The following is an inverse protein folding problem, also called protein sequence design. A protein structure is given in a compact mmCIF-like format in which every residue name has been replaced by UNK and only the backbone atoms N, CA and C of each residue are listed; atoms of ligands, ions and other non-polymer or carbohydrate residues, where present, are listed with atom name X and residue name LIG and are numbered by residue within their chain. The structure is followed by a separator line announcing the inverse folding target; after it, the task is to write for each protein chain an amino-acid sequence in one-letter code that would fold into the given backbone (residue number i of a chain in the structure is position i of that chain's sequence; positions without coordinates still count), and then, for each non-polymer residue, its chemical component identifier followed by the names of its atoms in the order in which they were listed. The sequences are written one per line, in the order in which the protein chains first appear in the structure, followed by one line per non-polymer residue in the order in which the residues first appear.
data_IF_207386462241
#
_entry.id   IF_207386462241
#
_cell.length_a   1.000
_cell.length_b   1.000
_cell.length_c   1.000
_cell.angle_alpha   90.00
_cell.angle_beta   90.00
_cell.angle_gamma   90.00
#
_symmetry.space_group_name_H-M   'P 1'
#
loop_
_entity.id
_entity.type
_entity.pdbx_description
1 polymer ?
#
# COMPACT_ATOMS: atom_id res chain seq x y z
N UNK A 1 21.06 -10.45 -0.05
CA UNK A 1 20.91 -10.45 -1.13
C UNK A 1 20.67 -11.81 -1.63
N UNK A 2 20.87 -12.73 -1.30
CA UNK A 2 20.93 -13.81 -1.81
C UNK A 2 19.35 -14.45 -2.74
N UNK A 3 18.52 -14.18 -1.61
CA UNK A 3 17.16 -14.15 -1.61
C UNK A 3 16.85 -14.13 -2.72
N UNK A 4 17.07 -12.84 -2.97
CA UNK A 4 16.58 -11.75 -4.34
C UNK A 4 17.10 -12.24 -5.68
N UNK A 5 18.14 -12.90 -5.74
CA UNK A 5 18.81 -13.54 -7.09
C UNK A 5 18.50 -15.01 -7.18
N UNK A 6 18.00 -14.26 -8.53
CA UNK A 6 17.21 -15.40 -9.78
C UNK A 6 16.05 -15.32 -9.50
N UNK A 7 15.31 -14.12 -8.56
CA UNK A 7 14.02 -14.30 -8.32
C UNK A 7 13.15 -13.48 -8.97
N UNK A 8 11.96 -13.75 -9.77
CA UNK A 8 11.45 -12.85 -10.86
C UNK A 8 10.30 -12.47 -10.27
N UNK A 9 9.30 -11.50 -10.45
CA UNK A 9 7.90 -11.29 -9.78
C UNK A 9 8.47 -9.85 -8.78
N UNK A 10 7.91 -9.90 -8.09
CA UNK A 10 7.36 -8.56 -7.08
C UNK A 10 8.01 -8.46 -5.59
N UNK A 11 9.04 -7.41 -5.48
CA UNK A 11 9.50 -7.46 -4.05
C UNK A 11 8.78 -6.25 -3.84
N UNK A 12 8.17 -6.44 -2.42
CA UNK A 12 7.71 -5.64 -1.25
C UNK A 12 8.27 -4.64 -0.69
N UNK A 13 8.70 -3.02 -1.13
CA UNK A 13 9.38 -2.34 -0.24
C UNK A 13 8.96 -1.20 0.96
N UNK A 14 9.65 -0.41 1.07
CA UNK A 14 9.57 0.57 2.11
C UNK A 14 10.09 1.64 1.57
N UNK A 15 10.54 1.88 0.15
CA UNK A 15 10.86 2.92 -0.42
C UNK A 15 12.67 2.93 0.24
N UNK A 16 13.29 2.31 0.74
CA UNK A 16 14.83 2.07 1.15
C UNK A 16 15.49 2.54 -0.70
N UNK A 17 16.30 3.41 -0.73
CA UNK A 17 17.35 3.45 -2.10
C UNK A 17 18.27 2.68 -1.82
N UNK A 18 18.42 1.41 -1.02
CA UNK A 18 19.27 0.03 -1.45
C UNK A 18 18.84 -0.65 -1.99
N UNK A 19 17.28 -0.87 -1.36
CA UNK A 19 16.45 -1.89 -1.83
C UNK A 19 15.93 -1.60 -3.29
N UNK A 20 15.89 -0.44 -3.88
CA UNK A 20 15.76 0.54 -5.49
C UNK A 20 16.89 0.21 -6.11
N UNK A 21 18.08 0.02 -5.79
CA UNK A 21 19.21 -0.40 -6.20
C UNK A 21 19.11 -2.14 -6.94
N UNK A 22 18.77 -2.51 -5.69
CA UNK A 22 18.80 -4.05 -5.34
C UNK A 22 17.92 -4.17 -6.42
N UNK A 23 16.38 -3.81 -6.65
CA UNK A 23 15.95 -4.05 -7.79
C UNK A 23 15.67 -4.05 -8.72
N UNK A 24 16.39 -2.69 -9.30
CA UNK A 24 16.49 -2.49 -10.58
C UNK A 24 17.98 -3.77 -11.32
N UNK A 25 18.61 -3.78 -10.10
CA UNK A 25 19.52 -4.42 -10.48
C UNK A 25 19.71 -5.90 -10.83
N UNK A 26 18.33 -6.61 -9.94
CA UNK A 26 17.80 -8.05 -10.34
C UNK A 26 16.88 -7.65 -11.15
N UNK A 27 16.07 -7.05 -11.54
CA UNK A 27 14.93 -6.95 -12.78
C UNK A 27 13.44 -7.23 -11.84
N UNK A 28 13.90 -7.32 -10.98
CA UNK A 28 12.83 -7.55 -9.68
C UNK A 28 11.91 -6.62 -9.65
N UNK A 29 10.74 -6.33 -9.59
CA UNK A 29 9.79 -5.52 -9.76
C UNK A 29 9.32 -5.49 -8.53
N UNK A 30 9.26 -3.57 -8.05
CA UNK A 30 9.01 -3.06 -6.54
C UNK A 30 7.74 -2.80 -6.44
N UNK A 31 7.54 -3.14 -5.37
CA UNK A 31 5.70 -2.74 -5.06
C UNK A 31 5.77 -2.11 -3.60
N UNK A 32 5.06 -0.97 -3.41
CA UNK A 32 4.92 -0.03 -2.16
C UNK A 32 4.83 -0.94 -1.46
N UNK A 33 3.94 -0.57 -0.20
CA UNK A 33 3.41 -0.97 0.96
C UNK A 33 2.90 0.02 1.50
N UNK A 34 1.36 -0.58 1.58
CA UNK A 34 0.37 0.28 1.78
C UNK A 34 0.30 0.05 3.44
N UNK A 35 1.33 -0.46 4.10
CA UNK A 35 1.42 -0.36 5.81
C UNK A 35 1.70 0.99 6.10
N UNK A 36 2.64 1.80 5.06
CA UNK A 36 3.89 2.63 5.69
C UNK A 36 2.35 4.02 4.88
N UNK A 37 1.86 3.74 3.57
CA UNK A 37 0.90 4.57 3.37
C UNK A 37 -0.11 4.93 5.03
N UNK A 38 -0.41 4.21 5.32
CA UNK A 38 -1.63 3.87 6.24
C UNK A 38 -1.00 4.57 7.47
N UNK A 39 0.45 4.57 7.43
CA UNK A 39 1.05 4.76 8.79
C UNK A 39 1.38 6.82 8.30
N UNK A 40 1.24 6.87 7.19
CA UNK A 40 1.70 8.29 7.22
C UNK A 40 0.40 9.08 7.56
N UNK A 41 -0.73 8.34 7.28
CA UNK A 41 -2.40 8.73 7.45
C UNK A 41 -2.60 9.17 8.41
N UNK A 42 -1.89 7.88 9.12
CA UNK A 42 -2.21 8.02 10.63
C UNK A 42 -1.42 8.95 11.79
N UNK A 43 -0.40 9.15 11.16
CA UNK A 43 0.57 10.20 11.92
C UNK A 43 -0.18 11.60 11.61
N UNK A 44 -0.61 11.65 10.64
CA UNK A 44 -1.37 13.19 9.81
C UNK A 44 -2.88 13.60 10.63
N UNK A 45 -3.23 12.18 10.87
CA UNK A 45 -4.52 12.34 11.89
C UNK A 45 -4.29 12.47 13.39
N UNK A 46 -3.13 12.65 13.89
CA UNK A 46 -2.90 13.18 14.99
C UNK A 46 -2.66 13.94 15.26
N UNK A 47 -2.23 14.69 14.30
CA UNK A 47 -2.08 16.81 14.26
C UNK A 47 -2.96 17.34 13.94
N UNK A 48 -4.12 16.80 13.67
CA UNK A 48 -4.89 17.33 12.84
C UNK A 48 -6.03 17.44 14.34
N UNK A 49 -6.66 18.86 14.21
CA UNK A 49 -8.11 19.34 15.15
C UNK A 49 -8.77 18.33 16.07
N UNK A 50 -8.86 17.62 17.48
CA UNK A 50 -9.61 17.00 17.99
C UNK A 50 -10.76 17.67 17.52
N UNK A 51 -12.05 16.39 17.46
CA UNK A 51 -13.44 16.18 17.11
C UNK A 51 -13.52 17.17 15.98
N UNK A 52 -12.98 17.01 15.10
CA UNK A 52 -13.44 17.51 13.57
C UNK A 52 -12.77 16.19 12.53
N UNK A 53 -13.63 15.90 11.80
CA UNK A 53 -13.34 14.80 10.45
C UNK A 53 -11.98 15.45 9.98
N UNK A 54 -11.22 14.95 9.50
CA UNK A 54 -9.93 15.43 8.70
C UNK A 54 -9.82 14.98 7.54
N UNK A 55 -8.81 15.45 6.24
CA UNK A 55 -8.89 14.63 5.11
C UNK A 55 -8.07 13.56 5.11
N UNK A 56 -6.99 13.82 6.77
CA UNK A 56 -6.27 11.99 7.31
C UNK A 56 -7.53 10.63 7.27
N UNK A 57 -8.34 11.68 8.10
CA UNK A 57 -9.82 10.48 8.20
C UNK A 57 -10.30 9.75 7.02
N UNK A 58 -10.42 10.55 6.23
CA UNK A 58 -11.15 10.74 5.07
C UNK A 58 -10.82 9.78 3.96
N UNK A 59 -9.08 9.52 4.07
CA UNK A 59 -7.67 8.83 3.24
C UNK A 59 -7.55 7.49 3.93
N UNK A 60 -8.11 7.30 5.58
CA UNK A 60 -7.71 6.13 6.40
C UNK A 60 -8.92 5.46 6.47
N UNK A 61 -10.04 5.96 6.13
CA UNK A 61 -11.63 5.13 5.63
C UNK A 61 -11.25 4.25 4.76
N UNK A 62 -10.95 4.73 3.42
CA UNK A 62 -10.79 3.96 2.33
C UNK A 62 -9.39 2.89 2.07
N UNK A 63 -8.84 3.25 2.82
CA UNK A 63 -7.17 2.47 3.06
C UNK A 63 -7.85 1.59 3.94
N UNK A 64 -8.49 1.71 5.23
CA UNK A 64 -8.88 0.82 5.94
C UNK A 64 -10.21 -0.25 5.36
N UNK A 65 -10.91 0.19 4.63
CA UNK A 65 -11.63 -0.64 3.80
C UNK A 65 -11.05 -1.70 2.92
N UNK A 66 -10.19 -1.67 2.50
CA UNK A 66 -9.48 -2.34 1.25
C UNK A 66 -8.38 -3.05 2.35
N UNK A 67 -8.01 -3.02 3.53
CA UNK A 67 -7.65 -3.92 4.19
C UNK A 67 -8.74 -5.25 5.11
N UNK A 68 -10.02 -4.32 4.89
CA UNK A 68 -10.68 -5.26 5.61
C UNK A 68 -11.37 -6.11 4.42
N UNK A 69 -11.46 -6.14 3.35
CA UNK A 69 -11.50 -6.75 2.06
C UNK A 69 -10.51 -7.71 2.29
N UNK A 70 -9.48 -7.18 2.41
CA UNK A 70 -8.34 -8.55 2.41
C UNK A 70 -8.20 -9.39 3.52
N UNK A 71 -8.87 -9.12 4.97
CA UNK A 71 -8.98 -9.73 5.85
C UNK A 71 -10.11 -10.75 5.71
N UNK A 72 -11.13 -10.21 4.87
CA UNK A 72 -12.68 -11.32 4.60
C UNK A 72 -11.88 -12.57 3.60
N UNK A 73 -11.05 -11.90 2.76
CA UNK A 73 -10.52 -13.27 2.01
C UNK A 73 -8.95 -13.50 1.90
N UNK A 74 -8.41 -13.66 3.10
CA UNK A 74 -7.51 -14.14 3.42
C UNK A 74 -6.99 -16.13 3.56
N UNK A 75 -8.47 -16.64 3.86
CA UNK A 75 -8.20 -18.04 3.33
C UNK A 75 -9.14 -18.27 1.86
N UNK A 76 -9.42 -17.24 0.83
CA UNK A 76 -9.66 -17.48 0.17
C UNK A 76 -8.63 -18.32 -1.15
N UNK A 77 -9.18 -18.74 -2.31
CA UNK A 77 -7.91 -18.74 -3.17
C UNK A 77 -7.69 -17.74 -4.05
N UNK A 78 -6.23 -18.24 -4.49
CA UNK A 78 -5.46 -16.77 -5.34
C UNK A 78 -6.40 -16.02 -6.63
N UNK A 79 -7.59 -17.29 -7.32
CA UNK A 79 -8.52 -16.64 -7.97
C UNK A 79 -9.44 -15.87 -7.62
N UNK A 80 -10.12 -16.59 -6.51
CA UNK A 80 -11.15 -15.94 -5.85
C UNK A 80 -10.93 -14.47 -5.32
N UNK A 81 -9.43 -14.45 -4.51
CA UNK A 81 -8.77 -13.13 -3.85
C UNK A 81 -9.01 -11.68 -5.09
N UNK A 82 -8.01 -12.49 -6.23
CA UNK A 82 -7.82 -11.45 -7.86
C UNK A 82 -9.49 -10.88 -8.07
N UNK A 83 -10.22 -11.78 -8.03
CA UNK A 83 -11.68 -11.69 -8.39
C UNK A 83 -12.20 -10.63 -7.77
N UNK A 84 -12.21 -10.92 -6.20
CA UNK A 84 -12.71 -9.63 -5.20
C UNK A 84 -11.91 -8.54 -5.41
N UNK A 85 -10.53 -8.36 -5.60
CA UNK A 85 -9.92 -7.51 -5.75
C UNK A 85 -10.35 -6.19 -6.25
N UNK A 86 -10.68 -7.33 -7.82
CA UNK A 86 -11.45 -6.46 -9.39
C UNK A 86 -12.57 -5.73 -8.99
N UNK A 87 -13.46 -6.58 -7.90
CA UNK A 87 -15.36 -6.37 -8.08
C UNK A 87 -15.27 -5.04 -6.70
N UNK A 88 -14.56 -5.42 -5.60
CA UNK A 88 -14.88 -4.82 -4.45
C UNK A 88 -13.39 -3.54 -3.86
N UNK A 89 -12.18 -3.78 -4.21
CA UNK A 89 -11.09 -2.88 -3.91
C UNK A 89 -10.38 -1.73 -5.28
N UNK A 90 -10.74 -2.70 -6.17
CA UNK A 90 -10.61 -1.21 -7.56
C UNK A 90 -11.81 -0.36 -7.36
N UNK A 91 -12.52 -0.52 -6.93
CA UNK A 91 -13.76 0.87 -6.65
C UNK A 91 -13.52 1.77 -5.67
N UNK A 92 -12.84 1.16 -4.74
CA UNK A 92 -12.32 1.66 -3.63
C UNK A 92 -10.79 2.48 -3.91
N UNK A 93 -10.15 1.63 -4.65
CA UNK A 93 -8.89 2.80 -5.05
C UNK A 93 -9.40 3.92 -6.29
N UNK A 94 -10.43 3.84 -6.92
CA UNK A 94 -10.59 4.53 -7.48
C UNK A 94 -11.10 5.83 -6.63
N UNK A 95 -11.85 5.95 -5.73
CA UNK A 95 -12.23 6.86 -5.28
C UNK A 95 -10.95 7.45 -4.39
N UNK A 96 -10.40 6.40 -3.82
CA UNK A 96 -8.91 7.02 -3.21
C UNK A 96 -8.07 7.93 -4.28
N UNK A 97 -8.11 7.50 -5.13
CA UNK A 97 -7.32 8.10 -6.43
C UNK A 97 -8.09 9.65 -6.76
N UNK A 98 -9.29 9.56 -6.99
CA UNK A 98 -10.00 10.82 -6.97
C UNK A 98 -9.82 12.23 -5.90
N UNK A 99 -9.80 11.84 -4.14
CA UNK A 99 -9.61 12.10 -3.19
C UNK A 99 -7.81 12.75 -3.66
N UNK A 100 -7.24 11.84 -3.92
CA UNK A 100 -5.69 12.28 -4.13
C UNK A 100 -5.60 13.20 -5.02
N UNK A 101 -6.05 13.42 -6.19
CA UNK A 101 -5.66 14.18 -6.99
C UNK A 101 -6.61 15.40 -6.40
N UNK A 102 -7.96 15.66 -6.52
CA UNK A 102 -8.38 16.95 -5.45
C UNK A 102 -8.25 17.39 -3.96
N UNK A 103 -7.57 16.20 -3.46
CA UNK A 103 -6.08 17.12 -2.46
C UNK A 103 -4.64 17.57 -2.62
N UNK A 104 -4.04 16.87 -3.76
CA UNK A 104 -2.68 17.08 -3.49
C UNK A 104 -2.72 18.39 -4.18
N UNK A 105 -3.58 18.97 -4.73
CA UNK A 105 -2.95 20.00 -4.91
C UNK A 105 -2.97 21.51 -3.50
N UNK A 106 -3.82 21.01 -2.75
CA UNK A 106 -4.16 22.04 -1.71
C UNK A 106 -3.03 21.57 -0.22
N UNK A 107 -2.02 20.73 -0.19
CA UNK A 107 -1.37 20.16 0.85
C UNK A 107 0.51 21.07 0.49
N UNK A 108 0.81 21.15 1.55
CA UNK A 108 2.54 21.29 0.99
C UNK A 108 2.98 20.60 1.86
N UNK A 109 4.49 19.82 1.31
CA UNK A 109 5.05 18.98 1.74
C UNK A 109 5.83 19.09 2.99
N UNK A 110 5.90 19.95 3.77
CA UNK A 110 6.06 20.55 4.96
C UNK A 110 5.23 19.81 6.08
N UNK A 111 3.87 19.65 6.00
CA UNK A 111 3.33 18.89 7.42
C UNK A 111 2.80 17.81 7.01
N UNK A 112 2.56 16.75 7.62
CA UNK A 112 2.07 15.48 7.96
C UNK A 112 1.64 15.03 6.81
N UNK A 113 0.24 16.14 6.91
CA UNK A 113 -0.54 15.26 5.69
C UNK A 113 0.12 15.50 4.02
N UNK A 114 0.37 16.84 4.03
CA UNK A 114 1.17 16.76 2.54
C UNK A 114 2.44 15.74 2.52
N UNK A 115 3.48 15.49 3.68
CA UNK A 115 3.86 14.12 3.11
C UNK A 115 2.94 12.94 2.75
N UNK A 116 1.90 12.77 3.48
CA UNK A 116 1.39 11.30 3.57
C UNK A 116 0.85 11.56 2.15
N UNK A 117 0.05 12.57 1.42
CA UNK A 117 -0.43 12.60 0.37
C UNK A 117 0.75 12.62 -0.93
N UNK A 118 2.04 13.21 -0.70
CA UNK A 118 3.02 12.76 -1.49
C UNK A 118 3.76 11.23 -1.90
N UNK A 119 3.57 10.91 -0.62
CA UNK A 119 3.87 9.25 -0.49
C UNK A 119 2.76 8.34 -1.50
N UNK A 120 1.62 8.93 -1.07
CA UNK A 120 0.29 7.86 -2.08
C UNK A 120 0.97 8.41 -3.35
N UNK A 121 0.72 9.73 -4.03
CA UNK A 121 0.94 9.93 -5.18
C UNK A 121 2.48 9.71 -5.94
N UNK A 122 3.39 9.79 -5.34
CA UNK A 122 4.82 8.98 -5.82
C UNK A 122 4.41 7.76 -5.96
N UNK A 123 4.07 6.91 -5.02
CA UNK A 123 3.61 5.27 -5.09
C UNK A 123 2.54 4.50 -5.99
N UNK A 124 1.55 5.20 -6.11
CA UNK A 124 0.30 4.95 -6.58
C UNK A 124 0.41 3.71 -7.67
N UNK A 125 0.77 3.96 -8.35
CA UNK A 125 0.69 3.12 -9.31
C UNK A 125 1.71 1.64 -8.86
N UNK A 126 2.74 1.35 -8.49
CA UNK A 126 3.11 0.49 -7.16
C UNK A 126 2.13 -0.24 -5.97
N UNK A 127 1.54 0.86 -5.61
CA UNK A 127 0.27 0.38 -4.50
C UNK A 127 -0.49 -0.34 -4.67
N UNK A 128 -1.48 -0.40 -6.41
CA UNK A 128 -2.39 -0.56 -6.71
C UNK A 128 -2.45 -1.77 -7.13
N UNK A 129 -0.58 -2.34 -7.63
CA UNK A 129 -0.48 -3.42 -8.21
C UNK A 129 -0.90 -4.38 -7.61
N UNK A 130 -0.91 -5.11 -6.37
CA UNK A 130 -1.88 -6.05 -5.35
C UNK A 130 -2.76 -5.82 -5.93
N UNK A 131 -3.96 -5.91 -5.94
CA UNK A 131 -4.68 -5.81 -7.71
C UNK A 131 -4.58 -6.69 -8.33
N UNK A 132 -3.50 -6.98 -9.12
CA UNK A 132 -3.66 -7.82 -10.57
C UNK A 132 -3.48 -8.78 -10.54
N UNK A 133 -3.59 -9.35 -9.03
CA UNK A 133 -3.17 -10.82 -8.80
C UNK A 133 -3.32 -11.39 -7.41
N UNK A 134 -4.38 -12.70 -7.30
CA UNK A 134 -4.82 -13.13 -5.90
C UNK A 134 -3.31 -13.26 -5.07
N UNK A 135 -2.20 -13.77 -5.65
CA UNK A 135 -0.84 -14.07 -5.00
C UNK A 135 0.05 -12.51 -4.03
N UNK A 136 -0.32 -11.92 -4.83
CA UNK A 136 0.53 -10.45 -4.09
C UNK A 136 -0.13 -10.04 -3.03
N UNK A 137 1.02 -9.98 -1.87
CA UNK A 137 0.64 -9.42 -0.84
C UNK A 137 0.30 -7.08 -0.86
N UNK A 138 -0.73 -7.04 0.34
CA UNK A 138 -1.24 -5.80 0.57
C UNK A 138 0.13 -4.75 1.14
N UNK A 139 0.27 -5.79 1.78
CA UNK A 139 1.47 -4.98 2.40
C UNK A 139 2.82 -5.96 3.18
N UNK A 140 3.83 -5.68 3.61
CA UNK A 140 5.08 -6.43 4.06
C UNK A 140 4.54 -6.95 5.13
N UNK A 141 3.46 -6.68 6.13
CA UNK A 141 3.55 -7.57 7.04
C UNK A 141 3.19 -8.96 7.14
N UNK A 142 2.25 -8.91 5.94
CA UNK A 142 1.36 -10.20 5.59
C UNK A 142 2.72 -11.36 4.77
N UNK A 143 3.56 -10.52 4.15
CA UNK A 143 4.73 -11.34 3.64
C UNK A 143 5.71 -12.35 4.67
N UNK A 144 5.93 -11.15 5.41
CA UNK A 144 6.52 -11.20 7.05
C UNK A 144 5.77 -12.69 7.55
N UNK A 145 4.61 -12.71 8.06
CA UNK A 145 4.20 -13.41 8.67
C UNK A 145 3.88 -14.60 7.80
N UNK A 146 3.54 -14.54 6.43
CA UNK A 146 3.93 -15.68 5.37
C UNK A 146 5.69 -16.52 5.52
N UNK A 147 6.24 -15.86 5.75
CA UNK A 147 7.78 -16.79 5.84
C UNK A 147 8.34 -17.09 7.13
N UNK A 148 7.62 -16.27 8.12
CA UNK A 148 8.09 -16.89 9.18
C UNK A 148 8.07 -18.03 10.18
N UNK A 149 6.92 -19.28 9.18
CA UNK A 149 7.05 -20.74 9.98
C UNK A 149 8.45 -20.96 9.02
N UNK A 150 8.30 -20.68 8.35
CA UNK A 150 9.48 -21.63 7.18
C UNK A 150 11.03 -21.33 7.97
N UNK A 151 11.01 -20.03 8.29
CA UNK A 151 12.31 -19.66 8.76
C UNK A 151 12.79 -20.64 10.44
N UNK A 152 11.50 -21.17 10.52
CA UNK A 152 11.90 -21.28 12.16
C UNK A 152 12.63 -22.90 12.45
#
# INVERSE_FOLDING_TARGET
MHLLEGFSGYLITDDYAGYNAVAAQTGIERLSCWAHARRKFIDAQKVQPKGKIGRADMALNLINKLYGIERDHQDSSELERHTVRQQRSLPILEQLKAWLDKTQPQVTEQNALGKAVNYLASNWSRLVRYVEGGHLPIDNNRAENTIRPFVI
#
